data_IF_601101237666
#
_entry.id   IF_601101237666
#
_cell.length_a   1.000
_cell.length_b   1.000
_cell.length_c   1.000
_cell.angle_alpha   90.00
_cell.angle_beta   90.00
_cell.angle_gamma   90.00
#
_symmetry.space_group_name_H-M   'P 1'
#
loop_
_entity.id
_entity.type
_entity.pdbx_description
1 polymer ?
#
# COMPACT_ATOMS: atom_id res chain seq x y z
N UNK A 1 36.72 19.84 99.02
CA UNK A 1 36.07 21.16 99.38
C UNK A 1 34.80 21.27 98.99
N UNK A 2 33.71 20.60 99.05
CA UNK A 2 32.17 21.47 98.47
C UNK A 2 32.18 21.31 97.15
N UNK A 3 30.72 20.17 97.35
CA UNK A 3 29.54 20.78 97.19
C UNK A 3 29.20 20.67 95.45
N UNK A 4 28.01 19.63 94.60
CA UNK A 4 27.05 19.29 94.68
C UNK A 4 26.42 20.43 93.68
N UNK A 5 25.50 19.84 92.85
CA UNK A 5 24.34 19.75 92.81
C UNK A 5 23.23 18.74 91.61
N UNK A 6 22.67 18.03 91.75
CA UNK A 6 22.13 17.17 91.09
C UNK A 6 20.94 18.62 89.90
N UNK A 7 20.87 18.34 88.63
CA UNK A 7 19.37 19.04 88.07
C UNK A 7 18.84 18.11 87.12
N UNK A 8 18.06 17.43 87.10
CA UNK A 8 16.93 16.63 86.19
C UNK A 8 16.77 17.78 85.26
N UNK A 9 17.04 17.00 83.70
CA UNK A 9 15.79 17.83 82.84
C UNK A 9 15.43 16.55 81.96
N UNK A 10 14.24 16.57 81.78
CA UNK A 10 13.07 15.44 81.04
C UNK A 10 13.58 15.35 78.98
N UNK A 11 13.48 14.21 79.18
CA UNK A 11 13.63 14.00 77.88
C UNK A 11 12.27 14.70 76.72
N UNK A 12 12.77 15.41 75.69
CA UNK A 12 11.85 15.14 74.74
C UNK A 12 12.33 14.03 73.70
N UNK A 13 11.58 13.19 73.50
CA UNK A 13 11.26 12.26 72.24
C UNK A 13 10.58 12.81 70.83
N UNK A 14 11.36 13.26 70.04
CA UNK A 14 11.11 14.04 69.05
C UNK A 14 10.95 12.97 67.97
N UNK A 15 9.59 12.02 67.60
CA UNK A 15 9.48 11.21 67.03
C UNK A 15 9.16 11.95 65.33
N UNK A 16 10.43 11.49 64.34
CA UNK A 16 10.39 11.99 63.11
C UNK A 16 9.61 11.34 62.57
N UNK A 17 8.50 11.61 62.06
CA UNK A 17 7.54 10.67 60.70
C UNK A 17 8.13 10.60 59.91
N UNK A 18 8.75 9.40 59.13
CA UNK A 18 9.48 9.47 58.20
C UNK A 18 8.54 9.24 57.15
N UNK A 19 7.69 9.82 56.18
CA UNK A 19 6.96 10.10 55.02
C UNK A 19 7.56 8.91 53.95
N UNK A 20 7.46 7.57 53.85
CA UNK A 20 7.83 7.32 52.71
C UNK A 20 6.79 7.77 51.59
N UNK A 21 7.26 9.20 50.70
CA UNK A 21 6.44 9.32 49.43
C UNK A 21 6.71 7.58 48.52
N UNK A 22 5.97 7.29 48.27
CA UNK A 22 5.74 6.53 46.93
C UNK A 22 6.04 7.36 45.60
N UNK A 23 7.47 7.51 45.12
CA UNK A 23 7.32 8.19 44.01
C UNK A 23 6.91 6.60 42.96
N UNK A 24 6.05 6.45 42.26
CA UNK A 24 5.69 6.00 41.38
C UNK A 24 6.63 6.47 40.23
N UNK A 25 7.98 4.84 40.13
CA UNK A 25 8.41 4.55 38.59
C UNK A 25 7.55 4.67 37.92
N UNK A 26 7.04 5.38 37.14
CA UNK A 26 6.49 5.19 35.61
C UNK A 26 7.69 4.99 35.23
N UNK A 27 7.79 3.10 34.70
CA UNK A 27 8.41 2.85 33.84
C UNK A 27 8.39 3.56 32.41
N UNK A 28 9.12 4.20 31.94
CA UNK A 28 9.64 4.58 30.49
C UNK A 28 9.76 3.04 30.16
N UNK A 29 8.54 3.02 29.19
CA UNK A 29 8.45 1.92 28.10
C UNK A 29 9.20 1.92 27.51
N UNK A 30 10.54 1.23 27.03
CA UNK A 30 11.47 1.59 26.01
C UNK A 30 10.61 1.92 24.86
N UNK A 31 10.94 2.98 23.91
CA UNK A 31 10.62 3.77 22.58
C UNK A 31 11.06 2.28 21.81
N UNK A 32 10.08 1.21 21.39
CA UNK A 32 9.77 1.11 19.92
C UNK A 32 10.09 1.90 18.69
N UNK A 33 11.29 1.31 18.09
CA UNK A 33 11.14 1.78 16.60
C UNK A 33 11.10 0.84 15.31
N UNK A 34 10.29 1.32 14.65
CA UNK A 34 10.21 0.44 13.38
C UNK A 34 10.46 1.26 12.04
N UNK A 35 11.19 0.69 11.17
CA UNK A 35 11.35 0.71 9.72
C UNK A 35 10.36 0.58 8.67
N UNK A 36 9.59 1.33 7.61
CA UNK A 36 8.57 1.21 6.74
C UNK A 36 8.93 1.75 5.48
N UNK A 37 9.34 0.83 4.95
CA UNK A 37 10.04 1.11 3.34
C UNK A 37 8.20 1.38 2.73
N UNK A 38 8.99 2.40 1.54
CA UNK A 38 7.69 2.58 0.71
C UNK A 38 8.35 2.70 -0.85
N UNK A 39 7.93 1.75 -1.97
CA UNK A 39 8.26 2.16 -2.93
C UNK A 39 8.24 3.79 -3.88
N UNK A 40 7.32 4.52 -3.14
CA UNK A 40 6.26 5.75 -3.72
C UNK A 40 7.75 6.54 -3.22
N UNK A 41 7.85 8.11 -3.92
CA UNK A 41 7.71 9.05 -3.15
C UNK A 41 6.95 10.08 -2.58
N UNK A 42 7.93 10.83 -1.71
CA UNK A 42 7.07 11.79 -0.38
C UNK A 42 5.36 12.42 -1.28
N UNK A 43 5.34 12.84 -2.30
CA UNK A 43 3.85 13.29 -3.28
C UNK A 43 2.82 12.22 -3.58
N UNK A 44 3.07 10.78 -3.07
CA UNK A 44 2.44 10.17 -3.94
C UNK A 44 1.33 10.36 -2.50
N UNK A 45 0.18 9.83 -2.65
CA UNK A 45 -1.02 9.76 -1.89
C UNK A 45 -1.02 8.65 -0.59
N UNK A 46 -0.51 7.43 -1.43
CA UNK A 46 -0.02 6.19 -0.64
C UNK A 46 1.01 6.47 0.70
N UNK A 47 2.27 6.98 0.15
CA UNK A 47 3.05 7.77 1.02
C UNK A 47 2.66 8.72 2.15
N UNK A 48 1.59 9.72 1.84
CA UNK A 48 1.24 10.81 2.17
C UNK A 48 0.23 9.93 3.42
N UNK A 49 -0.86 8.81 2.95
CA UNK A 49 -1.47 7.92 3.76
C UNK A 49 -0.91 6.93 4.93
N UNK A 50 0.28 6.60 4.92
CA UNK A 50 1.13 5.88 5.78
C UNK A 50 1.94 6.43 6.27
N UNK A 51 2.37 7.84 6.03
CA UNK A 51 2.78 8.76 6.89
C UNK A 51 1.97 9.35 8.39
N UNK A 52 0.43 9.66 7.31
CA UNK A 52 -0.36 9.61 8.49
C UNK A 52 -0.75 8.29 9.67
N UNK A 53 -0.48 7.18 8.87
CA UNK A 53 -0.97 6.36 9.88
C UNK A 53 0.34 6.36 10.91
N UNK A 54 1.86 6.86 10.60
CA UNK A 54 2.48 6.63 11.49
C UNK A 54 2.60 7.62 11.95
N UNK A 55 1.89 8.51 12.51
CA UNK A 55 1.87 9.67 12.94
C UNK A 55 0.22 9.29 13.96
N UNK A 56 -0.71 8.65 13.41
CA UNK A 56 -1.43 8.12 14.39
C UNK A 56 -1.00 7.40 15.38
N UNK A 57 -0.41 6.08 14.92
CA UNK A 57 0.01 5.54 15.70
C UNK A 57 1.41 6.06 16.76
N UNK A 58 1.89 6.13 16.66
CA UNK A 58 2.61 7.53 17.95
C UNK A 58 1.93 8.63 18.85
N UNK A 59 0.71 9.23 18.09
CA UNK A 59 -0.26 9.99 18.62
C UNK A 59 -0.88 8.77 19.94
N UNK A 60 -1.30 7.54 19.62
CA UNK A 60 -1.91 6.84 20.40
C UNK A 60 -1.20 5.82 21.45
N UNK A 61 -0.12 6.02 21.06
CA UNK A 61 0.97 5.22 22.24
C UNK A 61 1.65 6.11 22.83
N UNK A 62 1.70 7.36 23.18
CA UNK A 62 2.02 8.28 23.34
C UNK A 62 3.70 8.47 23.21
N UNK A 63 4.06 7.75 21.92
CA UNK A 63 5.46 7.69 21.26
C UNK A 63 5.99 6.57 21.87
N UNK A 64 5.52 5.76 22.26
CA UNK A 64 6.06 4.09 23.02
C UNK A 64 6.39 3.64 21.33
N UNK A 65 5.35 3.59 20.56
CA UNK A 65 5.91 3.16 19.22
C UNK A 65 6.12 4.27 18.21
N UNK A 66 7.36 4.18 17.83
CA UNK A 66 7.52 4.94 16.60
C UNK A 66 7.96 4.48 15.09
N UNK A 67 7.02 4.80 14.34
CA UNK A 67 7.00 4.36 12.83
C UNK A 67 7.75 5.61 12.02
N UNK A 68 8.97 5.13 11.29
CA UNK A 68 9.79 5.92 10.21
C UNK A 68 9.45 5.23 9.09
N UNK A 69 8.72 6.37 7.79
CA UNK A 69 8.63 5.81 6.86
C UNK A 69 9.81 5.93 5.43
N UNK A 70 10.19 5.34 4.92
CA UNK A 70 11.24 5.30 3.56
C UNK A 70 10.62 5.35 2.63
N UNK A 71 10.66 6.80 2.46
CA UNK A 71 9.85 6.77 0.99
C UNK A 71 11.14 6.25 -0.52
N UNK A 72 10.19 6.15 -1.80
CA UNK A 72 11.14 6.52 -2.77
C UNK A 72 12.10 4.88 -3.11
N UNK A 73 12.01 4.10 -2.15
CA UNK A 73 12.74 2.53 -2.28
C UNK A 73 13.71 3.34 -1.59
N UNK A 74 14.35 4.00 -0.65
CA UNK A 74 15.39 4.32 -0.25
C UNK A 74 16.45 3.25 0.65
N UNK A 75 15.28 2.74 1.57
CA UNK A 75 15.57 1.47 2.35
C UNK A 75 15.70 0.30 1.98
N UNK A 76 14.66 -0.10 0.84
CA UNK A 76 14.47 -1.36 0.00
C UNK A 76 13.85 -0.83 -0.98
N UNK A 77 14.29 -1.78 -2.14
CA UNK A 77 13.75 -1.93 -3.81
C UNK A 77 12.41 -2.09 -3.80
N UNK A 78 10.90 -1.64 -4.33
CA UNK A 78 9.59 -2.72 -4.27
C UNK A 78 9.83 -3.83 -4.36
N UNK A 79 10.54 -4.89 -5.05
CA UNK A 79 10.54 -6.63 -5.20
C UNK A 79 11.04 -6.79 -3.73
N UNK A 80 11.85 -6.53 -3.58
CA UNK A 80 12.73 -6.88 -1.45
C UNK A 80 12.09 -6.49 -0.35
N UNK A 81 10.69 -5.76 -0.49
CA UNK A 81 10.11 -5.14 0.49
C UNK A 81 9.34 -6.17 1.10
N UNK A 82 8.52 -6.97 0.62
CA UNK A 82 7.87 -8.05 1.03
C UNK A 82 8.79 -8.91 2.46
N UNK A 83 10.07 -9.43 1.16
CA UNK A 83 11.03 -10.57 1.64
C UNK A 83 11.48 -9.36 2.59
N UNK A 84 11.91 -8.44 2.67
CA UNK A 84 12.98 -8.01 4.05
C UNK A 84 12.06 -7.69 5.13
N UNK A 85 10.42 -7.15 4.88
CA UNK A 85 9.32 -7.46 6.30
C UNK A 85 9.35 -9.04 6.32
N UNK A 86 9.58 -10.42 5.94
CA UNK A 86 9.18 -11.42 6.17
C UNK A 86 10.30 -12.22 7.27
N UNK A 87 11.59 -11.37 6.66
CA UNK A 87 12.58 -11.83 7.00
C UNK A 87 12.96 -10.65 8.57
N UNK A 88 12.11 -9.77 8.79
CA UNK A 88 12.31 -9.09 9.97
C UNK A 88 13.40 -7.75 9.90
N UNK A 89 13.97 -7.82 8.45
CA UNK A 89 14.76 -5.96 8.31
C UNK A 89 14.50 -5.47 8.08
N UNK A 90 12.70 -5.71 7.98
CA UNK A 90 12.07 -3.96 8.50
C UNK A 90 10.76 -4.57 9.06
N UNK A 91 10.17 -4.13 10.02
CA UNK A 91 9.21 -4.67 10.69
C UNK A 91 7.70 -4.74 10.27
N UNK A 92 8.12 -3.88 9.39
CA UNK A 92 6.41 -3.18 8.52
C UNK A 92 6.73 -2.84 7.25
N UNK A 93 5.74 -3.03 5.92
CA UNK A 93 6.26 -2.24 4.92
C UNK A 93 5.17 -2.09 3.54
N UNK A 94 5.00 -1.61 3.13
CA UNK A 94 4.20 -1.40 2.15
C UNK A 94 4.31 -1.83 0.70
N UNK A 95 3.14 -2.79 -0.18
CA UNK A 95 3.90 -3.64 -1.13
C UNK A 95 2.50 -3.69 -1.74
N UNK A 96 2.67 -3.06 -3.58
CA UNK A 96 1.38 -3.31 -4.36
C UNK A 96 1.39 -5.19 -4.18
N UNK A 97 -0.30 -5.17 -4.11
CA UNK A 97 -0.92 -6.93 -3.78
C UNK A 97 -0.69 -7.46 -5.00
N UNK A 98 -0.69 -7.36 -6.05
CA UNK A 98 -0.85 -7.70 -7.24
C UNK A 98 0.65 -8.39 -7.74
N UNK A 99 2.25 -7.82 -6.67
CA UNK A 99 3.39 -8.31 -7.59
C UNK A 99 3.19 -9.55 -6.71
N UNK A 100 2.86 -10.19 -5.86
CA UNK A 100 2.73 -11.35 -5.04
C UNK A 100 1.89 -12.45 -6.10
N UNK A 101 1.46 -12.12 -6.98
CA UNK A 101 0.71 -12.89 -7.78
C UNK A 101 1.77 -14.22 -8.72
N UNK A 102 2.73 -14.22 -8.73
CA UNK A 102 3.42 -15.22 -9.02
C UNK A 102 3.95 -16.37 -7.64
N UNK A 103 3.75 -15.81 -6.49
CA UNK A 103 3.46 -16.60 -5.24
C UNK A 103 2.50 -17.13 -4.88
N UNK A 104 1.35 -16.67 -4.97
CA UNK A 104 0.02 -16.97 -4.75
C UNK A 104 -1.21 -16.82 -5.84
N UNK A 105 -2.16 -16.98 -6.80
CA UNK A 105 -3.15 -16.14 -7.75
C UNK A 105 -3.80 -15.43 -7.25
N UNK A 106 -4.12 -15.74 -5.68
CA UNK A 106 -5.05 -14.77 -4.90
C UNK A 106 -4.69 -13.13 -4.74
N UNK A 107 -3.12 -13.36 -5.07
CA UNK A 107 -2.92 -11.67 -5.05
C UNK A 107 -3.27 -11.17 -6.13
N UNK A 108 -3.75 -11.92 -7.20
CA UNK A 108 -3.78 -11.32 -8.86
C UNK A 108 -4.98 -10.42 -8.78
N UNK A 109 -6.36 -11.20 -7.95
CA UNK A 109 -7.49 -10.88 -8.19
C UNK A 109 -8.14 -9.49 -8.80
N UNK A 110 -7.03 -8.48 -8.01
CA UNK A 110 -7.63 -7.02 -8.14
C UNK A 110 -7.05 -6.41 -9.59
N UNK A 111 -6.35 -7.24 -10.27
CA UNK A 111 -5.86 -6.87 -11.48
C UNK A 111 -6.02 -7.93 -12.77
N UNK A 112 -7.12 -8.24 -12.22
CA UNK A 112 -8.35 -8.86 -13.44
C UNK A 112 -8.80 -7.80 -14.40
N UNK A 113 -9.01 -7.75 -15.34
CA UNK A 113 -9.42 -6.38 -16.04
C UNK A 113 -10.54 -6.43 -16.05
N UNK A 114 -11.37 -5.49 -15.61
CA UNK A 114 -13.29 -6.02 -15.54
C UNK A 114 -13.56 -6.23 -14.70
N UNK A 115 -13.37 -7.14 -14.02
CA UNK A 115 -13.69 -7.69 -13.00
C UNK A 115 -14.39 -6.90 -11.80
N UNK A 116 -13.41 -5.66 -11.65
CA UNK A 116 -13.85 -5.04 -10.44
C UNK A 116 -13.67 -3.35 -10.50
N UNK A 117 -14.25 -2.42 -12.03
CA UNK A 117 -13.65 -1.86 -12.07
C UNK A 117 -14.17 -0.39 -11.96
N UNK A 118 -15.25 -0.52 -10.46
CA UNK A 118 -14.95 0.51 -9.95
C UNK A 118 -15.12 0.43 -8.25
N UNK A 119 -14.93 1.55 -7.47
CA UNK A 119 -14.50 1.62 -6.14
C UNK A 119 -15.59 0.52 -5.55
N UNK A 120 -16.85 0.78 -5.99
CA UNK A 120 -17.84 -0.28 -5.13
C UNK A 120 -17.53 -1.87 -5.30
N UNK A 121 -17.06 -2.11 -6.44
CA UNK A 121 -16.75 -2.97 -7.13
C UNK A 121 -15.63 -3.80 -6.43
N UNK A 122 -14.85 -3.11 -6.32
CA UNK A 122 -12.87 -2.76 -5.45
C UNK A 122 -13.14 -3.28 -4.05
N UNK A 123 -14.33 -2.66 -3.80
CA UNK A 123 -14.16 -2.59 -2.03
C UNK A 123 -14.95 -4.18 -2.15
N UNK A 124 -16.16 -4.39 -2.48
CA UNK A 124 -16.95 -5.98 -2.54
C UNK A 124 -15.36 -7.10 -2.91
N UNK A 125 -15.07 -6.49 -3.79
CA UNK A 125 -13.54 -8.12 -3.84
C UNK A 125 -12.54 -7.77 -3.46
N UNK A 126 -12.16 -6.67 -2.84
CA UNK A 126 -11.12 -6.86 -1.52
C UNK A 126 -11.93 -7.51 -0.29
N UNK A 127 -13.25 -7.28 0.23
CA UNK A 127 -13.39 -7.54 1.43
C UNK A 127 -14.02 -9.28 0.81
N UNK A 128 -13.79 -9.87 -0.34
CA UNK A 128 -14.07 -10.93 -0.48
C UNK A 128 -12.85 -11.82 -0.96
N UNK A 129 -11.67 -11.47 -1.14
CA UNK A 129 -10.61 -11.65 -0.84
C UNK A 129 -9.28 -11.61 -0.29
N UNK A 130 -9.83 -10.84 0.76
CA UNK A 130 -9.04 -10.08 2.36
C UNK A 130 -8.74 -11.63 3.12
N UNK A 131 -9.49 -12.70 3.33
CA UNK A 131 -9.72 -13.95 4.07
C UNK A 131 -8.24 -14.40 3.71
N UNK A 132 -8.43 -14.84 1.89
CA UNK A 132 -7.25 -15.60 1.44
C UNK A 132 -5.90 -14.78 1.63
N UNK A 133 -6.04 -13.32 1.28
CA UNK A 133 -4.64 -12.14 1.65
C UNK A 133 -4.46 -12.65 2.78
N UNK A 134 -5.15 -12.85 3.85
CA UNK A 134 -4.94 -13.05 4.97
C UNK A 134 -4.12 -14.40 5.59
N UNK A 135 -5.18 -15.62 5.06
CA UNK A 135 -4.53 -16.76 5.10
C UNK A 135 -3.06 -16.75 4.58
N UNK A 136 -2.81 -16.32 3.34
CA UNK A 136 -1.61 -16.80 2.52
C UNK A 136 -0.28 -15.93 3.51
N UNK A 137 -0.85 -15.35 3.81
CA UNK A 137 0.61 -13.61 4.13
C UNK A 137 0.99 -14.47 5.99
N UNK A 138 -0.41 -14.83 6.35
CA UNK A 138 -0.12 -15.82 7.48
C UNK A 138 1.02 -16.87 7.52
N UNK A 139 0.67 -17.87 6.50
CA UNK A 139 1.76 -18.83 6.48
C UNK A 139 3.06 -18.55 5.95
N UNK A 140 3.43 -17.07 5.90
CA UNK A 140 4.66 -16.60 5.55
C UNK A 140 5.05 -16.00 6.95
N UNK A 141 4.45 -15.72 8.17
CA UNK A 141 4.64 -15.01 9.28
C UNK A 141 4.46 -13.77 8.98
N UNK A 142 3.73 -12.79 8.46
CA UNK A 142 2.94 -11.88 8.05
C UNK A 142 1.70 -11.23 8.21
N UNK A 143 1.33 -10.40 8.58
CA UNK A 143 0.23 -9.45 8.53
C UNK A 143 -0.40 -9.00 7.77
N UNK A 144 -1.45 -8.56 7.30
CA UNK A 144 -2.37 -7.52 6.64
C UNK A 144 -2.67 -6.76 7.47
N UNK A 145 -2.20 -5.46 7.75
CA UNK A 145 -2.81 -4.45 8.19
C UNK A 145 -4.03 -3.67 7.84
N UNK A 146 -3.89 -3.14 6.41
CA UNK A 146 -5.00 -2.48 5.80
C UNK A 146 -4.61 -2.68 4.48
N UNK A 147 -5.63 -2.40 3.33
CA UNK A 147 -5.19 -2.01 1.74
C UNK A 147 -6.16 -0.87 1.12
N UNK A 148 -5.02 -0.58 0.43
CA UNK A 148 -5.77 0.92 0.09
C UNK A 148 -5.47 0.85 -1.58
N UNK A 149 -6.79 1.15 -2.30
CA UNK A 149 -6.37 1.27 -3.79
C UNK A 149 -6.00 2.37 -5.24
N UNK A 150 -5.36 2.14 -5.97
CA UNK A 150 -5.07 3.49 -6.68
C UNK A 150 -6.05 3.92 -7.58
N UNK A 151 -6.47 4.49 -8.23
CA UNK A 151 -7.14 5.30 -8.83
C UNK A 151 -7.83 4.51 -10.19
N UNK A 152 -8.41 3.97 -10.80
CA UNK A 152 -9.00 3.28 -12.10
C UNK A 152 -7.33 3.26 -12.90
N UNK A 153 -7.14 2.31 -13.73
CA UNK A 153 -6.18 2.11 -14.68
C UNK A 153 -6.75 2.44 -15.97
N UNK A 154 -5.81 3.65 -16.88
CA UNK A 154 -6.09 3.74 -18.29
C UNK A 154 -4.79 3.39 -18.91
N UNK A 155 -4.98 3.56 -20.28
CA UNK A 155 -3.96 3.59 -21.31
C UNK A 155 -3.48 4.72 -21.66
N UNK A 156 -2.12 4.90 -21.10
CA UNK A 156 -1.22 6.15 -22.53
C UNK A 156 -0.42 5.96 -23.28
N UNK A 157 -0.90 6.39 -24.39
CA UNK A 157 -0.17 6.23 -25.07
C UNK A 157 0.42 7.82 -26.47
N UNK A 158 1.36 7.53 -27.20
CA UNK A 158 1.74 9.03 -28.07
C UNK A 158 0.91 9.35 -29.22
N UNK A 159 -0.11 8.36 -29.20
CA UNK A 159 -1.07 8.64 -30.17
C UNK A 159 -2.42 8.13 -29.54
N UNK A 160 -3.77 9.19 -30.14
CA UNK A 160 -5.15 7.71 -30.00
C UNK A 160 -4.78 6.33 -30.46
N UNK A 161 -5.42 5.52 -28.79
CA UNK A 161 -5.51 4.15 -29.48
C UNK A 161 -7.45 4.06 -29.06
N UNK A 162 -7.48 3.48 -30.24
CA UNK A 162 -9.43 3.81 -30.78
C UNK A 162 -9.51 2.15 -30.63
N UNK A 163 -8.44 1.04 -30.59
CA UNK A 163 -9.07 -0.85 -30.63
C UNK A 163 -7.81 -1.15 -30.39
N UNK A 164 -7.42 -2.07 -30.19
CA UNK A 164 -6.47 -3.29 -29.41
C UNK A 164 -5.63 -3.12 -30.40
N UNK A 165 -5.46 -3.20 -31.46
CA UNK A 165 -4.56 -3.73 -32.87
C UNK A 165 -3.53 -2.26 -32.35
N UNK A 166 -4.02 -1.38 -32.21
CA UNK A 166 -2.86 0.28 -32.16
C UNK A 166 -2.14 -0.13 -30.76
N UNK A 167 -1.81 -1.29 -30.09
CA UNK A 167 -1.21 -1.75 -29.11
C UNK A 167 -0.27 -2.56 -29.68
N UNK A 168 -0.32 -2.73 -30.88
CA UNK A 168 0.29 -4.42 -31.19
C UNK A 168 1.95 -3.72 -31.60
N UNK A 169 2.47 -4.52 -31.38
CA UNK A 169 4.13 -3.94 -31.55
C UNK A 169 4.75 -2.99 -30.51
N UNK A 170 3.93 -2.19 -29.62
CA UNK A 170 4.43 -1.13 -29.28
C UNK A 170 5.02 -1.45 -27.70
N UNK A 171 6.33 -1.55 -27.29
CA UNK A 171 6.82 -1.60 -26.05
C UNK A 171 5.90 -0.67 -25.31
N UNK A 172 5.27 -2.24 -24.46
CA UNK A 172 4.54 -1.66 -23.35
C UNK A 172 4.98 -2.02 -21.78
N UNK A 173 4.35 -0.29 -21.27
CA UNK A 173 5.06 -1.00 -19.82
C UNK A 173 4.87 -2.03 -18.65
N UNK A 174 5.08 -2.74 -18.17
CA UNK A 174 4.03 -4.22 -17.09
C UNK A 174 4.91 -3.25 -16.08
N UNK A 175 4.53 -3.89 -14.82
CA UNK A 175 4.81 -3.25 -13.44
C UNK A 175 4.18 -4.74 -12.43
N UNK A 176 3.70 -5.22 -13.16
CA UNK A 176 3.30 -6.77 -12.67
C UNK A 176 2.66 -7.72 -13.80
N UNK A 177 2.90 -8.91 -13.50
CA UNK A 177 2.57 -9.96 -14.09
C UNK A 177 0.72 -9.95 -15.03
N UNK A 178 -0.07 -9.20 -14.63
CA UNK A 178 -1.34 -8.85 -15.16
C UNK A 178 -1.11 -8.05 -15.73
N UNK A 179 -0.57 -6.98 -16.23
CA UNK A 179 -0.25 -6.05 -16.78
C UNK A 179 1.14 -6.17 -18.09
N UNK A 180 1.53 -7.83 -17.67
CA UNK A 180 2.55 -8.16 -18.85
C UNK A 180 1.93 -8.95 -19.72
N UNK A 181 0.92 -9.59 -18.98
CA UNK A 181 -0.15 -10.71 -19.55
C UNK A 181 -1.03 -9.99 -20.45
N UNK A 182 -1.29 -8.65 -20.27
CA UNK A 182 -2.16 -7.95 -20.81
C UNK A 182 -1.57 -7.53 -22.15
N UNK A 183 -0.29 -6.44 -21.71
CA UNK A 183 0.44 -6.86 -23.31
C UNK A 183 1.10 -7.70 -24.11
N UNK A 184 0.93 -8.54 -23.81
CA UNK A 184 1.13 -10.25 -24.17
C UNK A 184 -0.33 -10.26 -25.35
N UNK A 185 -1.25 -10.08 -24.62
CA UNK A 185 -2.55 -10.80 -25.26
C UNK A 185 -2.84 -9.44 -26.21
N UNK A 186 -2.87 -8.25 -26.06
CA UNK A 186 -2.74 -7.22 -27.14
C UNK A 186 -1.64 -7.33 -28.18
N UNK A 187 -0.52 -8.33 -28.07
CA UNK A 187 0.13 -8.04 -29.34
C UNK A 187 1.43 -7.28 -29.12
N UNK A 188 1.33 -6.66 -27.73
CA UNK A 188 2.62 -5.26 -27.39
C UNK A 188 3.78 -6.21 -26.69
N UNK A 189 4.86 -5.20 -26.44
CA UNK A 189 5.94 -6.00 -26.35
C UNK A 189 6.32 -5.30 -24.87
N UNK A 190 5.83 -6.44 -24.07
CA UNK A 190 6.26 -5.99 -22.69
C UNK A 190 7.55 -5.70 -21.86
N UNK A 191 7.71 -4.39 -21.02
CA UNK A 191 9.08 -4.89 -20.56
C UNK A 191 8.74 -3.68 -19.11
N UNK A 192 9.24 -4.51 -17.77
CA UNK A 192 9.19 -4.50 -16.95
C UNK A 192 10.04 -2.94 -15.97
N UNK A 193 9.21 -2.01 -16.12
CA UNK A 193 9.85 -0.70 -15.33
C UNK A 193 9.04 -0.68 -13.98
N UNK A 194 9.57 -0.04 -13.30
CA UNK A 194 9.44 0.21 -11.70
C UNK A 194 9.03 1.68 -11.80
N UNK A 195 8.06 2.58 -11.14
CA UNK A 195 7.51 3.74 -10.79
C UNK A 195 8.47 5.00 -10.94
N UNK A 196 9.58 4.65 -10.22
CA UNK A 196 10.81 5.58 -9.97
C UNK A 196 11.73 6.01 -11.68
N UNK A 197 11.73 4.56 -12.71
CA UNK A 197 12.40 5.07 -13.74
C UNK A 197 11.35 5.01 -14.86
N UNK A 198 9.85 5.05 -14.87
CA UNK A 198 9.16 5.60 -15.31
C UNK A 198 9.54 6.36 -17.10
N UNK A 199 9.84 8.18 -16.60
CA UNK A 199 10.40 9.14 -17.08
C UNK A 199 11.70 8.53 -17.75
N UNK A 200 12.36 7.93 -17.42
CA UNK A 200 13.84 7.48 -17.96
C UNK A 200 13.52 6.64 -19.23
N UNK A 201 12.47 5.51 -19.14
CA UNK A 201 12.57 4.23 -19.60
C UNK A 201 11.72 4.96 -20.88
N UNK A 202 11.15 5.85 -20.49
CA UNK A 202 9.97 6.64 -21.91
C UNK A 202 11.13 7.43 -22.39
N UNK A 203 11.81 8.30 -22.07
CA UNK A 203 12.61 9.26 -22.65
C UNK A 203 13.77 8.67 -23.41
N UNK A 204 14.25 7.21 -23.04
CA UNK A 204 15.23 6.58 -23.50
C UNK A 204 14.36 5.51 -24.84
N UNK A 205 13.59 5.00 -25.25
CA UNK A 205 12.28 4.97 -26.27
C UNK A 205 12.48 3.31 -25.24
N UNK A 206 12.89 2.96 -24.06
CA UNK A 206 12.69 1.87 -23.83
C UNK A 206 11.11 1.64 -23.76
N UNK A 207 10.21 1.92 -23.42
CA UNK A 207 8.89 1.83 -23.73
C UNK A 207 7.98 3.43 -24.15
N UNK A 208 7.09 2.54 -24.63
CA UNK A 208 6.16 3.28 -25.74
C UNK A 208 4.72 3.90 -25.49
N UNK A 209 4.23 3.11 -24.53
CA UNK A 209 2.85 2.77 -24.12
C UNK A 209 2.78 2.42 -22.56
N UNK A 210 2.01 2.87 -21.66
CA UNK A 210 1.85 1.93 -20.50
C UNK A 210 0.03 2.08 -20.18
N UNK A 211 -0.09 0.98 -19.81
CA UNK A 211 -1.55 1.30 -18.38
C UNK A 211 -1.45 1.42 -16.58
N UNK A 212 -1.89 2.66 -16.65
CA UNK A 212 -1.65 3.37 -14.70
C UNK A 212 -2.47 3.94 -14.58
N UNK A 213 -2.56 4.57 -13.45
CA UNK A 213 -3.48 5.33 -12.86
C UNK A 213 -3.34 6.84 -13.39
N UNK A 214 -3.97 7.40 -13.15
CA UNK A 214 -3.94 9.38 -13.18
C UNK A 214 -3.27 9.72 -12.30
N UNK A 215 -2.79 9.15 -11.20
CA UNK A 215 -2.01 9.07 -10.02
C UNK A 215 -0.42 9.09 -10.49
N UNK A 216 -0.28 7.97 -11.04
CA UNK A 216 0.91 7.73 -11.32
C UNK A 216 1.48 8.50 -12.53
N UNK A 217 0.41 8.70 -13.64
CA UNK A 217 0.50 9.57 -15.11
C UNK A 217 1.34 10.90 -14.59
N UNK A 218 0.16 11.26 -13.51
CA UNK A 218 1.08 13.03 -13.08
C UNK A 218 2.41 13.17 -12.41
N UNK A 219 2.47 11.94 -11.65
CA UNK A 219 3.73 12.21 -10.52
C UNK A 219 4.27 11.87 -11.51
N UNK A 220 4.66 11.20 -12.23
CA UNK A 220 5.79 10.81 -13.04
C UNK A 220 6.43 11.84 -14.16
N UNK A 221 5.54 13.00 -14.76
CA UNK A 221 4.89 14.06 -15.51
C UNK A 221 4.70 13.46 -16.91
N UNK A 222 4.12 12.61 -16.95
CA UNK A 222 3.60 12.08 -18.74
C UNK A 222 3.20 12.87 -19.71
N UNK A 223 2.94 14.15 -19.47
CA UNK A 223 3.11 15.01 -19.84
C UNK A 223 4.68 15.50 -20.91
N UNK A 224 5.51 15.16 -20.53
CA UNK A 224 6.76 15.18 -21.26
C UNK A 224 7.04 13.55 -22.21
N UNK A 225 6.94 13.32 -22.15
CA UNK A 225 6.72 11.86 -23.00
C UNK A 225 5.44 11.07 -23.58
N UNK A 226 4.22 11.48 -23.77
CA UNK A 226 2.95 11.00 -23.27
C UNK A 226 2.06 11.85 -23.80
N UNK A 227 1.09 12.35 -24.71
CA UNK A 227 -0.30 12.83 -25.16
C UNK A 227 -0.93 12.23 -24.74
N UNK A 228 -1.82 11.10 -25.05
CA UNK A 228 -3.19 10.46 -24.71
C UNK A 228 -3.57 10.16 -23.21
N UNK A 229 -4.19 9.60 -22.48
CA UNK A 229 -4.58 9.30 -21.66
C UNK A 229 -6.26 8.76 -21.81
N UNK A 230 -6.44 7.10 -22.03
CA UNK A 230 -7.75 6.59 -22.51
C UNK A 230 -8.29 6.17 -21.22
N UNK A 231 -9.04 6.33 -20.60
CA UNK A 231 -9.93 6.72 -19.01
C UNK A 231 -10.86 4.91 -19.29
N UNK A 232 -9.87 4.10 -19.53
CA UNK A 232 -10.45 2.41 -19.67
C UNK A 232 -11.19 2.14 -18.30
N UNK A 233 -10.72 2.80 -17.17
CA UNK A 233 -11.24 2.16 -15.64
C UNK A 233 -11.11 0.46 -15.78
N UNK A 234 -9.83 0.30 -15.97
CA UNK A 234 -9.92 -1.61 -16.70
C UNK A 234 -9.78 -2.48 -14.81
N UNK A 235 -9.05 -1.96 -13.63
CA UNK A 235 -9.22 -2.47 -12.42
C UNK A 235 -8.64 -1.35 -11.84
N UNK A 236 -8.71 -1.49 -10.48
CA UNK A 236 -8.50 -0.71 -9.18
C UNK A 236 -7.24 -1.59 -8.11
N UNK A 237 -6.02 -1.80 -8.92
CA UNK A 237 -5.20 -2.81 -7.87
C UNK A 237 -4.92 -1.95 -6.84
N UNK A 238 -4.55 -2.49 -5.33
CA UNK A 238 -4.40 -2.21 -4.06
C UNK A 238 -2.66 -2.15 -3.52
N UNK A 239 -2.52 -1.07 -3.22
CA UNK A 239 -1.53 -1.22 -1.83
C UNK A 239 -1.45 -1.74 -0.66
N UNK A 240 -0.88 -2.73 -0.08
CA UNK A 240 -1.52 -3.17 1.30
C UNK A 240 -0.14 -3.16 1.93
N UNK A 241 -0.27 -2.90 3.38
CA UNK A 241 0.59 -2.31 4.30
C UNK A 241 0.72 -3.90 4.99
N UNK A 242 1.48 -4.64 5.44
CA UNK A 242 2.03 -6.01 6.05
C UNK A 242 3.41 -5.63 7.54
N UNK A 243 2.77 -6.32 8.41
CA UNK A 243 3.65 -6.17 9.20
C UNK A 243 4.50 -7.58 9.61
N UNK A 244 5.42 -7.82 10.13
CA UNK A 244 6.35 -8.86 10.37
C UNK A 244 5.15 -9.24 11.83
N UNK A 245 4.90 -10.60 11.93
CA UNK A 245 3.96 -11.09 13.02
C UNK A 245 4.76 -10.92 14.05
N UNK A 246 5.89 -11.86 14.35
CA UNK A 246 6.77 -12.09 15.43
C UNK A 246 7.21 -10.54 15.69
N UNK A 247 7.36 -9.09 15.09
CA UNK A 247 7.28 -7.72 15.33
C UNK A 247 6.44 -7.46 15.70
N UNK A 248 5.00 -7.70 15.53
CA UNK A 248 3.65 -7.30 16.09
C UNK A 248 3.25 -7.93 17.41
N UNK A 249 3.64 -9.13 17.34
CA UNK A 249 3.16 -10.06 18.77
C UNK A 249 4.16 -9.57 19.83
N UNK A 250 5.35 -8.84 19.53
CA UNK A 250 6.19 -8.27 20.61
C UNK A 250 5.26 -7.02 21.38
N UNK A 251 4.50 -6.48 20.43
CA UNK A 251 4.22 -5.27 20.98
C UNK A 251 2.89 -5.31 22.33
N UNK A 252 2.93 -4.90 22.84
CA UNK A 252 2.39 -4.76 24.80
C UNK A 252 0.73 -4.32 23.49
N UNK A 253 -0.54 -5.23 24.31
CA UNK A 253 -1.82 -5.13 24.18
C UNK A 253 -2.21 -3.75 23.89
N UNK A 254 -1.70 -2.45 24.39
CA UNK A 254 -2.06 -1.40 24.34
C UNK A 254 -1.59 -0.77 22.64
N UNK A 255 -0.29 -1.18 22.75
CA UNK A 255 0.11 -0.98 21.12
C UNK A 255 -0.10 -1.63 20.22
N UNK A 256 -0.90 -2.78 20.43
CA UNK A 256 -1.51 -3.68 19.21
C UNK A 256 -2.57 -2.70 19.01
N UNK A 257 -3.58 -2.44 20.16
CA UNK A 257 -4.92 -2.03 19.65
C UNK A 257 -4.33 -0.43 19.02
N UNK A 258 -3.52 0.07 19.17
CA UNK A 258 -3.16 1.15 18.77
C UNK A 258 -3.30 1.42 17.09
N UNK A 259 -1.88 0.35 16.63
CA UNK A 259 -1.44 0.18 15.52
C UNK A 259 -2.58 -0.67 14.93
N UNK A 260 -3.73 -1.53 15.07
CA UNK A 260 -5.15 -2.09 14.32
C UNK A 260 -6.39 -0.74 14.25
N UNK A 261 -6.01 0.08 15.29
CA UNK A 261 -6.92 1.04 15.08
C UNK A 261 -6.51 2.43 14.37
N UNK A 262 -5.12 2.47 14.19
CA UNK A 262 -4.62 3.58 13.29
C UNK A 262 -4.64 2.87 11.41
N UNK A 263 -4.90 1.66 11.67
CA UNK A 263 -4.70 0.77 10.20
C UNK A 263 -6.65 0.94 9.71
N UNK A 264 -7.76 1.12 10.83
CA UNK A 264 -8.39 0.77 10.33
C UNK A 264 -9.01 2.57 9.80
N UNK A 265 -8.54 3.01 10.17
CA UNK A 265 -8.25 4.67 9.77
C UNK A 265 -7.67 5.16 8.36
N UNK A 266 -6.34 4.43 8.70
CA UNK A 266 -5.74 4.72 7.28
C UNK A 266 -6.30 3.70 6.05
N UNK A 267 -7.00 2.59 6.07
CA UNK A 267 -7.76 2.07 5.63
C UNK A 267 -8.88 3.43 4.68
N UNK A 268 -9.58 3.70 5.76
CA UNK A 268 -10.67 4.63 5.41
C UNK A 268 -9.95 5.92 5.02
N UNK A 269 -9.70 6.51 4.79
CA UNK A 269 -9.02 7.81 4.46
C UNK A 269 -8.03 7.22 3.32
N UNK A 270 -7.55 6.18 2.93
CA UNK A 270 -6.67 5.54 1.94
C UNK A 270 -7.70 5.59 0.66
N UNK A 271 -8.93 4.78 0.83
CA UNK A 271 -10.10 4.67 -0.10
C UNK A 271 -10.60 6.17 -0.55
N UNK A 272 -10.63 6.87 0.30
CA UNK A 272 -11.37 7.97 -0.10
C UNK A 272 -10.24 9.17 -0.81
N UNK A 273 -9.03 9.20 -0.22
CA UNK A 273 -8.27 9.66 -0.50
C UNK A 273 -8.20 9.43 -2.30
N UNK A 274 -7.98 7.77 -2.93
CA UNK A 274 -8.03 7.46 -3.78
C UNK A 274 -9.06 8.12 -4.86
N UNK A 275 -9.98 8.22 -4.35
CA UNK A 275 -11.49 8.62 -5.11
C UNK A 275 -11.38 10.46 -5.22
N UNK A 276 -10.41 10.81 -4.82
CA UNK A 276 -10.11 12.05 -5.07
C UNK A 276 -9.14 12.59 -5.60
N UNK A 277 -7.76 11.48 -5.64
CA UNK A 277 -6.69 11.32 -6.20
C UNK A 277 -7.15 11.38 -8.20
N UNK A 278 -8.29 10.10 -8.14
CA UNK A 278 -8.61 10.14 -9.36
C UNK A 278 -8.99 11.36 -10.21
N UNK A 279 -10.28 12.30 -9.82
CA UNK A 279 -10.35 13.24 -10.15
C UNK A 279 -9.11 14.64 -9.75
N UNK A 280 -8.66 14.71 -8.80
CA UNK A 280 -7.15 15.74 -9.15
C UNK A 280 -6.33 15.51 -10.74
N UNK A 281 -5.78 14.11 -10.11
CA UNK A 281 -4.39 13.47 -11.02
C UNK A 281 -5.62 13.91 -12.44
N UNK A 282 -6.30 13.54 -12.89
CA UNK A 282 -6.86 13.70 -14.17
C UNK A 282 -6.82 14.95 -14.67
N UNK A 283 -7.15 16.07 -13.20
CA UNK A 283 -7.27 17.52 -13.59
C UNK A 283 -5.83 17.88 -14.03
N UNK A 284 -4.73 17.61 -13.55
CA UNK A 284 -3.48 17.62 -13.93
C UNK A 284 -3.02 16.98 -15.21
N UNK A 285 -3.45 16.02 -15.15
CA UNK A 285 -2.92 15.36 -16.97
C UNK A 285 -3.65 16.65 -18.07
N UNK A 286 -4.70 16.94 -17.91
CA UNK A 286 -5.56 17.80 -18.63
C UNK A 286 -4.54 19.43 -18.91
N UNK A 287 -4.50 19.81 -17.52
CA UNK A 287 -3.92 21.16 -17.52
C UNK A 287 -2.45 21.06 -17.63
N UNK A 288 -2.14 19.90 -17.90
CA UNK A 288 -0.28 20.03 -18.79
C UNK A 288 -0.24 18.91 -20.06
N UNK A 289 -1.19 19.79 -20.84
CA UNK A 289 -1.38 19.07 -22.15
C UNK A 289 -1.95 17.45 -22.52
N UNK A 290 -2.31 16.56 -21.54
CA UNK A 290 -2.94 15.49 -22.25
C UNK A 290 -3.94 15.56 -22.20
N UNK A 291 -4.18 14.76 -23.39
CA UNK A 291 -5.53 14.58 -24.08
C UNK A 291 -6.20 13.49 -23.48
N UNK A 292 -7.39 13.51 -22.54
CA UNK A 292 -8.04 12.78 -21.84
C UNK A 292 -9.34 12.33 -22.36
N UNK A 293 -9.05 10.88 -23.06
CA UNK A 293 -10.03 10.31 -23.75
C UNK A 293 -10.76 9.30 -23.43
N UNK A 294 -12.51 9.24 -23.85
CA UNK A 294 -13.17 8.32 -23.33
C UNK A 294 -12.81 7.59 -24.52
N UNK A 295 -12.64 6.04 -23.96
CA UNK A 295 -12.32 5.18 -24.58
C UNK A 295 -13.20 4.90 -25.66
N UNK A 296 -12.80 4.13 -27.05
CA UNK A 296 -13.75 3.86 -28.13
C UNK A 296 -14.95 2.81 -27.46
N UNK A 297 -15.96 2.27 -28.27
CA UNK A 297 -16.91 0.60 -27.54
C UNK A 297 -16.03 0.08 -28.35
N UNK A 298 -15.00 0.10 -29.45
CA UNK A 298 -14.20 -1.04 -30.00
C UNK A 298 -12.92 -1.33 -28.52
N UNK A 299 -12.44 -0.27 -28.77
CA UNK A 299 -11.07 -0.58 -27.28
C UNK A 299 -11.53 -1.26 -26.25
N UNK A 300 -12.95 -0.66 -25.61
CA UNK A 300 -13.42 -1.44 -24.38
C UNK A 300 -13.71 -3.03 -24.45
N UNK A 301 -14.47 -3.78 -25.91
CA UNK A 301 -14.40 -4.59 -26.44
C UNK A 301 -13.10 -5.68 -26.69
N UNK A 302 -12.32 -5.18 -27.16
CA UNK A 302 -11.23 -6.01 -27.01
C UNK A 302 -10.29 -5.86 -25.75
N UNK A 303 -10.45 -4.83 -25.17
CA UNK A 303 -9.84 -5.20 -23.84
C UNK A 303 -10.85 -6.12 -22.63
N UNK A 304 -11.92 -5.89 -22.73
CA UNK A 304 -12.81 -6.99 -22.29
C UNK A 304 -12.18 -7.97 -22.26
N UNK A 305 -12.29 -8.55 -23.85
CA UNK A 305 -12.03 -10.51 -24.53
C UNK A 305 -10.57 -10.29 -23.89
N UNK A 306 -10.00 -9.24 -23.50
CA UNK A 306 -8.46 -10.03 -22.73
C UNK A 306 -8.65 -9.86 -21.50
N UNK A 307 -9.75 -9.50 -21.28
CA UNK A 307 -10.07 -9.64 -19.15
C UNK A 307 -10.39 -11.08 -18.88
N UNK A 308 -11.64 -11.33 -20.21
CA UNK A 308 -12.00 -12.65 -20.00
C UNK A 308 -11.14 -13.71 -20.09
N UNK A 309 -9.91 -13.54 -20.90
CA UNK A 309 -8.77 -14.65 -20.99
C UNK A 309 -8.46 -14.48 -19.95
N UNK A 310 -7.95 -13.14 -18.92
CA UNK A 310 -6.65 -12.85 -18.04
C UNK A 310 -7.69 -13.56 -16.67
N UNK A 311 -9.56 -13.82 -16.77
CA UNK A 311 -10.27 -13.78 -15.62
C UNK A 311 -10.27 -15.65 -15.64
N UNK A 312 -10.26 -16.14 -16.57
CA UNK A 312 -9.95 -17.65 -16.80
C UNK A 312 -8.93 -18.36 -16.35
N UNK A 313 -7.79 -17.73 -16.96
CA UNK A 313 -6.56 -18.20 -16.35
C UNK A 313 -6.08 -17.95 -14.89
N UNK A 314 -6.74 -16.75 -14.28
CA UNK A 314 -6.57 -16.64 -13.17
C UNK A 314 -7.14 -18.09 -12.71
N UNK A 315 -8.36 -18.03 -12.89
CA UNK A 315 -9.77 -18.78 -11.97
C UNK A 315 -8.94 -20.19 -12.36
N UNK A 316 -8.07 -20.48 -13.02
CA UNK A 316 -7.25 -22.17 -13.27
C UNK A 316 -6.24 -22.09 -11.62
N UNK A 317 -5.18 -20.73 -12.14
CA UNK A 317 -3.87 -21.04 -11.40
C UNK A 317 -4.51 -20.37 -10.17
N UNK A 318 -5.50 -20.00 -9.56
CA UNK A 318 -6.13 -19.95 -8.34
C UNK A 318 -7.14 -20.96 -7.47
N UNK A 319 -7.49 -21.90 -8.60
CA UNK A 319 -8.43 -23.10 -7.83
C UNK A 319 -9.44 -23.16 -6.99
N UNK A 320 -9.44 -23.93 -5.86
CA UNK A 320 -10.37 -23.73 -5.07
C UNK A 320 -10.78 -22.40 -4.00
N UNK A 321 -9.58 -22.13 -3.93
CA UNK A 321 -9.31 -20.57 -3.41
C UNK A 321 -9.80 -19.45 -4.20
N UNK A 322 -9.42 -19.58 -5.49
CA UNK A 322 -10.14 -18.44 -6.09
C UNK A 322 -11.59 -18.46 -6.29
N UNK A 323 -12.14 -19.79 -6.61
CA UNK A 323 -13.55 -20.11 -7.04
C UNK A 323 -14.43 -19.43 -5.64
N UNK A 324 -13.69 -20.02 -4.20
CA UNK A 324 -14.38 -18.85 -3.13
C UNK A 324 -14.48 -17.65 -2.74
N UNK A 325 -13.09 -16.69 -3.54
CA UNK A 325 -13.74 -15.42 -3.57
C UNK A 325 -14.66 -14.74 -4.80
N UNK A 326 -14.82 -15.96 -5.90
CA UNK A 326 -15.83 -14.99 -6.80
C UNK A 326 -16.97 -15.53 -5.70
N UNK A 327 -17.07 -16.52 -5.78
CA UNK A 327 -18.67 -16.77 -4.63
C UNK A 327 -18.88 -16.07 -4.00
N UNK A 328 -17.71 -15.31 -2.99
CA UNK A 328 -18.14 -14.53 -1.87
C UNK A 328 -18.51 -12.94 -2.68
N UNK A 329 -17.25 -12.67 -3.57
CA UNK A 329 -18.07 -11.61 -4.51
C UNK A 329 -19.14 -11.14 -5.18
N UNK A 330 -19.91 -12.77 -5.79
CA UNK A 330 -21.04 -12.10 -6.09
C UNK A 330 -22.39 -12.17 -4.93
N UNK A 331 -22.13 -12.87 -3.81
CA UNK A 331 -23.12 -12.52 -2.97
C UNK A 331 -23.11 -11.06 -2.16
#
# INVERSE_FOLDING_TARGET
MLHSRILNKAGVRLATAAVFGLAGLAAASAETKWDMPTPYGDCNFHTQNISAFADDVKAKTDGSLMITVHSAGSLFKHPEIKNSVRKGLAPIGEVLVSRLANEDAVFGVDSVPFLAPSYDKAWKLYQASKPGLEEKLGEQGLQLLFAVPWPPQGIYAKKEVVAGEDLKGLKFRAYNAATERLAQLAGAVPTQVEVPDIATAFSTGRVEAMITSPSTGANSKAWDFLTHYHDTQAWLPKNMVIVNKRAFDSLSDEEKAAVLQAAELAEKRGWEASKVETKTKTNVLIENGIKVVQPSTQLIEDLAAIGETMAAEWQENAGEAGAAVLEAYKN
#
